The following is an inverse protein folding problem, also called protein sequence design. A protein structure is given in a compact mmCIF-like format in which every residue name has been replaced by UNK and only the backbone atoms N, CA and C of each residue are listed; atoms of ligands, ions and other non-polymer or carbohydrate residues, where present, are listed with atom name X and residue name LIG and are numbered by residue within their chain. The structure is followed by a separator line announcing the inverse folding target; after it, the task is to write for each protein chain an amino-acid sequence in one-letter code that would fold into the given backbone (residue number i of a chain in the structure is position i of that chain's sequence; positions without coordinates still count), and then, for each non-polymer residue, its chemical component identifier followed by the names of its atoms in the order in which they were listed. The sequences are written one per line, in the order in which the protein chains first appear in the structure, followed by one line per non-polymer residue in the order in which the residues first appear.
data_IF_288810887043
#
_entry.id   IF_288810887043
#
_cell.length_a   1.000
_cell.length_b   1.000
_cell.length_c   1.000
_cell.angle_alpha   90.00
_cell.angle_beta   90.00
_cell.angle_gamma   90.00
#
_symmetry.space_group_name_H-M   'P 1'
#
loop_
_entity.id
_entity.type
_entity.pdbx_description
1 polymer ?
#
# COMPACT_ATOMS: atom_id res chain seq x y z
N UNK A 1 -12.81 -5.19 -39.08
CA UNK A 1 -11.49 -5.92 -39.67
C UNK A 1 -10.99 -6.28 -39.38
N UNK A 2 -10.76 -7.93 -38.66
CA UNK A 2 -9.39 -8.52 -37.81
C UNK A 2 -8.56 -8.80 -39.36
N UNK A 3 -7.26 -8.46 -39.12
CA UNK A 3 -6.40 -9.05 -39.89
C UNK A 3 -5.49 -10.04 -39.73
N UNK A 4 -5.26 -11.59 -40.72
CA UNK A 4 -4.90 -12.52 -40.62
C UNK A 4 -3.48 -11.88 -40.40
N UNK A 5 -2.44 -12.47 -39.03
CA UNK A 5 -1.14 -11.83 -39.31
C UNK A 5 -0.27 -12.80 -39.46
N UNK A 6 -0.65 -14.36 -39.60
CA UNK A 6 0.15 -15.24 -39.70
C UNK A 6 0.01 -15.44 -41.42
N UNK A 7 -1.11 -15.38 -41.73
CA UNK A 7 -1.67 -15.36 -43.64
C UNK A 7 -0.39 -13.76 -43.96
N UNK A 8 -0.36 -12.63 -43.58
CA UNK A 8 0.58 -12.07 -43.94
C UNK A 8 1.83 -12.45 -43.57
N UNK A 9 2.17 -12.64 -42.35
CA UNK A 9 3.42 -13.21 -42.78
C UNK A 9 4.04 -14.29 -43.62
N UNK A 10 3.14 -14.97 -43.83
CA UNK A 10 3.41 -16.23 -45.10
C UNK A 10 3.50 -15.90 -46.08
N UNK A 11 2.87 -15.01 -46.31
CA UNK A 11 2.90 -14.00 -48.08
C UNK A 11 4.01 -13.38 -48.00
N UNK A 12 4.47 -12.57 -47.09
CA UNK A 12 5.62 -11.80 -46.56
C UNK A 12 6.89 -12.54 -46.83
N UNK A 13 6.76 -13.70 -46.16
CA UNK A 13 8.14 -14.95 -46.45
C UNK A 13 8.12 -15.06 -47.80
N UNK A 14 7.40 -15.52 -48.41
CA UNK A 14 7.42 -16.44 -49.37
C UNK A 14 7.37 -15.34 -51.01
N UNK A 15 7.66 -13.51 -50.51
CA UNK A 15 7.90 -12.57 -51.73
C UNK A 15 9.29 -12.58 -51.57
N UNK A 16 9.41 -11.65 -52.60
CA UNK A 16 11.13 -11.75 -53.06
C UNK A 16 11.55 -11.10 -52.08
N UNK A 17 12.53 -11.21 -51.88
CA UNK A 17 13.78 -10.58 -50.04
C UNK A 17 14.36 -9.39 -50.89
N UNK A 18 14.37 -8.59 -50.22
CA UNK A 18 15.58 -7.29 -50.20
C UNK A 18 14.86 -6.24 -50.77
N UNK A 19 15.68 -4.71 -50.81
CA UNK A 19 14.91 -3.70 -51.22
C UNK A 19 14.67 -3.94 -52.36
N UNK A 20 12.91 -3.00 -52.36
CA UNK A 20 12.46 -2.63 -53.46
C UNK A 20 12.23 -0.92 -53.83
N UNK A 21 12.88 -1.21 -55.27
CA UNK A 21 12.58 0.25 -56.17
C UNK A 21 12.01 0.33 -57.10
N UNK A 22 11.28 1.88 -57.23
CA UNK A 22 10.60 1.86 -58.19
C UNK A 22 11.26 2.08 -59.37
N UNK A 23 10.41 1.81 -60.63
CA UNK A 23 11.35 2.29 -61.58
C UNK A 23 9.96 3.06 -62.28
N UNK A 24 10.10 3.94 -63.08
CA UNK A 24 8.87 4.77 -63.47
C UNK A 24 9.51 5.91 -65.42
N UNK A 25 8.88 5.11 -66.10
CA UNK A 25 8.83 5.33 -67.39
C UNK A 25 7.74 6.02 -67.97
N UNK A 26 7.42 8.21 -68.15
CA UNK A 26 6.86 8.78 -68.31
C UNK A 26 6.23 8.65 -69.22
N UNK A 27 6.82 8.21 -70.50
CA UNK A 27 6.79 8.45 -71.84
C UNK A 27 5.78 6.90 -72.05
N UNK A 28 6.26 6.01 -71.32
CA UNK A 28 5.23 4.59 -71.54
C UNK A 28 3.59 4.58 -71.05
N UNK A 29 4.25 5.47 -69.84
CA UNK A 29 3.15 5.31 -68.77
C UNK A 29 3.52 4.24 -67.47
N UNK A 30 4.45 3.68 -67.99
CA UNK A 30 4.98 2.16 -67.13
C UNK A 30 5.71 2.33 -65.83
N UNK A 31 4.99 1.80 -64.54
CA UNK A 31 5.49 1.99 -63.16
C UNK A 31 5.40 1.07 -62.64
N UNK A 32 6.85 -0.06 -62.22
CA UNK A 32 7.39 -0.99 -61.78
C UNK A 32 7.95 -1.01 -60.55
N UNK A 33 8.37 -2.12 -60.01
CA UNK A 33 8.68 -2.37 -58.97
C UNK A 33 9.35 -3.61 -59.24
N UNK A 34 10.91 -3.04 -58.59
CA UNK A 34 12.18 -4.06 -59.12
C UNK A 34 13.07 -4.55 -57.93
N UNK A 35 13.55 -5.28 -58.00
CA UNK A 35 14.89 -5.37 -57.06
C UNK A 35 15.92 -4.73 -57.97
N UNK A 36 17.00 -4.16 -56.71
CA UNK A 36 18.56 -3.54 -57.49
C UNK A 36 19.65 -4.51 -58.54
N UNK A 37 18.83 -5.76 -58.42
CA UNK A 37 19.70 -6.65 -59.22
C UNK A 37 18.97 -7.79 -60.49
N UNK A 38 17.87 -6.86 -60.13
CA UNK A 38 16.89 -7.20 -61.60
C UNK A 38 17.15 -6.30 -63.22
N UNK A 39 17.88 -7.04 -63.95
CA UNK A 39 17.82 -5.89 -65.50
C UNK A 39 17.28 -6.09 -65.91
N UNK A 40 15.96 -7.15 -65.75
CA UNK A 40 14.28 -6.97 -66.53
C UNK A 40 13.28 -6.11 -65.62
N UNK A 41 13.04 -5.18 -66.46
CA UNK A 41 11.65 -4.38 -65.42
C UNK A 41 9.94 -5.28 -65.78
N UNK A 42 10.04 -6.68 -65.14
CA UNK A 42 9.06 -6.78 -65.61
C UNK A 42 7.99 -6.18 -65.05
N UNK A 43 6.86 -6.01 -65.82
CA UNK A 43 5.96 -4.90 -64.49
C UNK A 43 5.26 -5.57 -63.45
N UNK A 44 5.45 -5.58 -62.00
CA UNK A 44 4.96 -5.87 -61.30
C UNK A 44 3.23 -5.35 -60.77
N UNK A 45 2.88 -3.96 -61.61
CA UNK A 45 1.79 -3.28 -61.56
C UNK A 45 1.68 -2.94 -62.84
N UNK A 46 1.10 -3.55 -63.91
CA UNK A 46 0.87 -3.49 -64.64
C UNK A 46 -0.81 -2.54 -65.48
N UNK A 47 -1.23 -2.82 -64.23
CA UNK A 47 -2.62 -2.48 -64.30
C UNK A 47 -2.79 -1.03 -63.50
N UNK A 48 -4.14 -0.18 -64.25
CA UNK A 48 -3.94 1.47 -64.15
C UNK A 48 -4.48 1.87 -62.99
N UNK A 49 -4.85 0.58 -61.96
CA UNK A 49 -5.68 0.75 -60.84
C UNK A 49 -6.86 0.99 -61.35
N UNK A 50 -7.74 1.19 -59.79
CA UNK A 50 -8.82 1.65 -60.28
C UNK A 50 -9.17 3.53 -61.09
N UNK A 51 -8.17 4.36 -60.53
CA UNK A 51 -8.00 5.75 -60.85
C UNK A 51 -7.54 5.81 -62.24
N UNK A 52 -7.10 4.82 -63.35
CA UNK A 52 -6.95 5.39 -64.37
C UNK A 52 -5.05 6.27 -64.15
N UNK A 53 -4.21 5.91 -63.34
CA UNK A 53 -3.10 6.12 -63.75
C UNK A 53 -2.39 7.16 -62.46
N UNK A 54 -3.29 8.57 -63.09
CA UNK A 54 -2.62 10.16 -61.93
C UNK A 54 -1.92 9.36 -60.77
N UNK A 55 -2.02 8.35 -59.79
CA UNK A 55 -1.29 7.82 -58.39
C UNK A 55 -0.29 6.46 -58.88
N UNK A 56 -0.51 6.28 -60.23
CA UNK A 56 0.80 4.80 -60.38
C UNK A 56 2.12 5.06 -59.58
N UNK A 57 2.49 6.26 -59.77
CA UNK A 57 3.94 6.39 -59.56
C UNK A 57 3.30 6.41 -57.56
N UNK A 58 3.02 7.09 -57.14
CA UNK A 58 2.80 7.45 -55.59
C UNK A 58 2.64 5.73 -54.63
N UNK A 59 1.97 5.21 -56.04
CA UNK A 59 1.45 3.47 -55.71
C UNK A 59 2.29 2.66 -55.64
N UNK A 60 3.08 2.61 -56.40
CA UNK A 60 4.47 2.29 -56.92
C UNK A 60 5.48 2.23 -55.79
N UNK A 61 5.59 3.71 -55.62
CA UNK A 61 6.76 4.23 -54.08
C UNK A 61 6.47 3.66 -52.91
N UNK A 62 5.07 3.68 -52.55
CA UNK A 62 4.46 3.18 -51.29
C UNK A 62 4.53 1.24 -51.18
N UNK A 63 4.27 0.73 -51.93
CA UNK A 63 4.46 -0.78 -52.40
C UNK A 63 5.88 -0.59 -51.71
N UNK A 64 6.87 -0.09 -52.67
CA UNK A 64 8.12 -0.49 -52.82
C UNK A 64 8.58 -0.09 -51.49
N UNK A 65 8.44 1.00 -50.29
CA UNK A 65 8.74 1.50 -49.23
C UNK A 65 8.17 0.16 -48.21
N UNK A 66 6.82 -0.61 -48.79
CA UNK A 66 6.35 -2.12 -48.24
C UNK A 66 6.61 -2.89 -48.37
N UNK A 67 7.78 -2.89 -48.31
CA UNK A 67 8.50 -4.60 -48.88
C UNK A 67 8.49 -5.55 -48.12
N UNK A 68 8.43 -6.90 -48.60
CA UNK A 68 8.32 -7.65 -47.63
C UNK A 68 9.47 -7.97 -46.25
N UNK A 69 10.77 -6.96 -46.28
CA UNK A 69 11.08 -7.06 -44.94
C UNK A 69 10.58 -6.28 -44.28
N UNK A 70 10.41 -4.90 -44.98
CA UNK A 70 9.29 -3.60 -43.66
C UNK A 70 8.14 -4.18 -42.95
N UNK A 71 7.49 -5.19 -43.80
CA UNK A 71 5.80 -5.91 -43.66
C UNK A 71 6.39 -7.05 -42.67
N UNK A 72 7.64 -7.91 -42.40
CA UNK A 72 8.25 -8.93 -41.10
C UNK A 72 8.38 -8.02 -40.06
N UNK A 73 9.14 -7.11 -40.13
CA UNK A 73 9.50 -6.20 -39.18
C UNK A 73 8.48 -5.56 -38.66
N UNK A 74 7.72 -4.86 -38.97
CA UNK A 74 5.75 -4.33 -38.21
C UNK A 74 5.63 -5.93 -37.89
N UNK A 75 5.67 -6.88 -38.33
CA UNK A 75 4.91 -7.72 -37.72
C UNK A 75 5.45 -8.64 -36.53
N UNK A 76 6.78 -8.38 -36.32
CA UNK A 76 7.80 -8.62 -35.43
C UNK A 76 7.99 -8.38 -34.01
N UNK A 77 7.73 -6.86 -34.41
CA UNK A 77 7.37 -5.05 -33.33
C UNK A 77 6.24 -5.27 -32.50
N UNK A 78 4.68 -6.00 -33.98
CA UNK A 78 3.27 -5.96 -33.18
C UNK A 78 3.69 -6.91 -32.41
N UNK A 79 4.41 -8.22 -32.83
CA UNK A 79 4.58 -9.55 -31.91
C UNK A 79 5.12 -8.34 -30.17
N UNK A 80 5.98 -7.72 -30.36
CA UNK A 80 7.01 -7.61 -29.17
C UNK A 80 5.98 -7.00 -28.22
N UNK A 81 4.96 -5.84 -28.89
CA UNK A 81 4.21 -5.00 -28.71
C UNK A 81 3.00 -5.42 -27.30
N UNK A 82 2.89 -6.62 -28.20
CA UNK A 82 1.86 -7.32 -27.69
C UNK A 82 2.39 -8.12 -26.27
N UNK A 83 3.32 -8.81 -26.44
CA UNK A 83 3.84 -9.25 -25.05
C UNK A 83 4.21 -8.53 -23.84
N UNK A 84 4.47 -7.45 -24.54
CA UNK A 84 5.04 -5.97 -23.29
C UNK A 84 3.80 -5.81 -23.11
N UNK A 85 2.33 -5.83 -23.56
CA UNK A 85 1.21 -5.43 -23.21
C UNK A 85 0.66 -6.41 -21.86
N UNK A 86 0.74 -8.14 -22.23
CA UNK A 86 0.38 -8.70 -21.84
C UNK A 86 1.46 -8.98 -20.35
N UNK A 87 2.65 -8.77 -20.21
CA UNK A 87 3.36 -8.83 -19.28
C UNK A 87 3.11 -7.40 -18.53
N UNK A 88 2.74 -5.92 -18.77
CA UNK A 88 2.06 -5.31 -18.21
C UNK A 88 0.82 -5.21 -17.56
N UNK A 89 0.01 -6.09 -18.39
CA UNK A 89 -1.23 -6.70 -17.85
C UNK A 89 -0.70 -7.48 -16.95
N UNK A 90 -0.43 -8.28 -16.68
CA UNK A 90 0.01 -9.46 -15.50
C UNK A 90 0.37 -8.31 -14.26
N UNK A 91 1.62 -7.53 -14.85
CA UNK A 91 2.22 -6.86 -13.58
C UNK A 91 1.17 -5.94 -12.97
N UNK A 92 0.16 -5.22 -13.26
CA UNK A 92 -0.81 -4.27 -13.16
C UNK A 92 -2.11 -5.52 -12.17
N UNK A 93 -2.31 -6.97 -12.82
CA UNK A 93 -2.88 -7.29 -12.30
C UNK A 93 -2.56 -7.95 -10.55
N UNK A 94 -1.35 -8.51 -10.68
CA UNK A 94 -0.59 -8.45 -9.36
C UNK A 94 -0.05 -7.37 -8.21
N UNK A 95 -0.12 -6.06 -8.76
CA UNK A 95 -0.37 -4.59 -8.16
C UNK A 95 -1.29 -4.64 -7.46
N UNK A 96 -2.75 -4.70 -8.23
CA UNK A 96 -4.13 -4.82 -7.79
C UNK A 96 -4.27 -5.79 -6.66
N UNK A 97 -3.73 -6.94 -6.69
CA UNK A 97 -4.09 -7.78 -5.30
C UNK A 97 -3.15 -7.66 -4.39
N UNK A 98 -1.56 -7.25 -4.30
CA UNK A 98 -1.32 -6.78 -3.63
C UNK A 98 -1.97 -5.30 -2.51
N UNK A 99 -2.17 -4.22 -3.69
CA UNK A 99 -3.04 -3.36 -3.02
C UNK A 99 -4.41 -3.46 -1.86
N UNK A 100 -4.73 -4.45 -2.51
CA UNK A 100 -6.13 -5.38 -1.82
C UNK A 100 -5.92 -5.55 -0.69
N UNK A 101 -4.09 -6.30 -0.59
CA UNK A 101 -4.71 -7.42 0.61
C UNK A 101 -3.39 -5.69 1.86
N UNK A 102 -3.05 -5.38 1.06
CA UNK A 102 -2.15 -4.22 2.13
C UNK A 102 -3.00 -3.55 3.04
N UNK A 103 -4.82 -3.06 1.74
CA UNK A 103 -5.44 -2.88 2.50
C UNK A 103 -6.42 -2.91 3.78
N UNK A 104 -6.67 -4.77 3.14
CA UNK A 104 -7.17 -5.71 4.53
C UNK A 104 -6.23 -5.88 5.61
N UNK A 105 -5.01 -5.59 5.12
CA UNK A 105 -3.72 -5.92 6.73
C UNK A 105 -4.06 -4.40 7.60
N UNK A 106 -4.32 -3.44 7.06
CA UNK A 106 -4.34 -1.99 7.05
C UNK A 106 -5.25 -2.02 8.21
N UNK A 107 -6.97 -2.06 7.79
CA UNK A 107 -7.78 -2.33 8.24
C UNK A 107 -7.95 -3.21 9.43
N UNK A 108 -6.98 -4.29 9.82
CA UNK A 108 -7.00 -4.99 10.35
C UNK A 108 -6.52 -4.71 11.52
N UNK A 109 -4.86 -4.03 11.29
CA UNK A 109 -4.40 -3.54 11.88
C UNK A 109 -5.09 -2.04 12.84
N UNK A 110 -5.76 -1.09 12.46
CA UNK A 110 -6.81 -0.04 12.71
C UNK A 110 -7.30 -0.99 13.93
N UNK A 111 -7.78 -1.95 13.43
CA UNK A 111 -8.90 -2.55 14.52
C UNK A 111 -8.47 -2.84 15.80
N UNK A 112 -7.40 -3.43 15.76
CA UNK A 112 -6.54 -3.91 16.76
C UNK A 112 -5.85 -2.50 17.53
N UNK A 113 -5.82 -1.16 17.10
CA UNK A 113 -5.08 -0.17 18.22
C UNK A 113 -6.75 0.34 18.16
N UNK A 114 -7.66 0.65 17.95
CA UNK A 114 -8.78 0.77 18.53
C UNK A 114 -9.23 -0.53 19.51
N UNK A 115 -8.82 -1.48 19.71
CA UNK A 115 -9.18 -1.93 20.60
C UNK A 115 -8.39 -1.83 21.87
N UNK A 116 -6.76 -1.81 21.38
CA UNK A 116 -5.81 -1.39 22.58
C UNK A 116 -6.00 0.21 23.48
N UNK A 117 -6.59 0.97 22.35
CA UNK A 117 -7.09 2.58 22.97
C UNK A 117 -8.23 2.10 24.09
N UNK A 118 -8.95 1.24 23.60
CA UNK A 118 -10.38 0.77 24.79
C UNK A 118 -9.64 0.33 25.54
N UNK A 119 -8.64 -0.46 25.40
CA UNK A 119 -8.18 -0.92 26.88
C UNK A 119 -7.44 -0.06 28.06
N UNK A 120 -6.96 0.57 27.35
CA UNK A 120 -5.73 1.72 27.99
C UNK A 120 -7.08 2.71 28.65
N UNK A 121 -8.12 3.01 28.12
CA UNK A 121 -8.84 4.02 28.41
C UNK A 121 -9.44 3.26 29.96
N UNK A 122 -10.24 2.10 29.86
CA UNK A 122 -10.32 0.91 31.01
C UNK A 122 -9.00 1.00 32.33
N UNK A 123 -8.07 0.48 31.62
CA UNK A 123 -6.89 0.83 32.66
C UNK A 123 -6.70 1.94 33.43
N UNK A 124 -6.71 3.08 32.69
CA UNK A 124 -6.58 4.36 32.96
C UNK A 124 -7.30 4.76 34.43
N UNK A 125 -8.73 4.44 33.94
CA UNK A 125 -10.14 4.02 34.52
C UNK A 125 -10.18 3.48 35.78
N UNK A 126 -9.81 2.59 35.71
CA UNK A 126 -9.44 1.52 36.85
C UNK A 126 -8.16 2.23 38.03
N UNK A 127 -6.94 2.40 37.57
CA UNK A 127 -5.90 3.20 38.28
C UNK A 127 -6.29 4.48 38.65
N UNK A 128 -7.11 5.38 38.07
CA UNK A 128 -7.65 6.70 38.90
C UNK A 128 -8.56 6.28 40.16
N UNK A 129 -9.77 5.04 39.72
CA UNK A 129 -10.32 4.60 41.19
C UNK A 129 -9.80 4.33 42.37
N UNK A 130 -8.24 3.45 41.57
CA UNK A 130 -8.07 2.74 42.81
C UNK A 130 -6.65 4.04 43.42
N UNK A 131 -6.17 4.72 43.07
CA UNK A 131 -5.58 6.25 43.15
C UNK A 131 -6.65 6.78 44.31
N UNK A 132 -7.64 7.01 44.07
CA UNK A 132 -8.81 7.72 44.61
C UNK A 132 -9.14 7.03 46.20
N UNK A 133 -9.30 5.50 45.97
CA UNK A 133 -9.73 5.15 47.11
C UNK A 133 -8.53 4.82 48.00
N UNK A 134 -7.05 4.28 47.80
CA UNK A 134 -6.22 4.66 48.29
C UNK A 134 -6.01 5.97 49.43
N UNK A 135 -6.13 7.48 48.14
CA UNK A 135 -5.96 8.68 49.06
C UNK A 135 -7.33 8.62 50.10
N UNK A 136 -8.17 8.13 49.73
CA UNK A 136 -9.67 8.39 50.47
C UNK A 136 -9.19 7.38 51.95
N UNK A 137 -8.89 6.05 52.00
CA UNK A 137 -8.06 5.54 52.57
C UNK A 137 -6.73 6.11 53.81
N UNK A 138 -6.33 6.80 53.21
CA UNK A 138 -4.78 7.43 54.01
C UNK A 138 -5.48 8.81 54.33
N UNK A 139 -6.33 9.42 53.96
CA UNK A 139 -6.80 10.53 54.93
C UNK A 139 -8.00 10.14 56.07
N UNK A 140 -7.94 8.94 56.04
CA UNK A 140 -9.34 8.74 57.62
C UNK A 140 -8.66 8.73 58.29
N UNK A 141 -9.12 9.65 59.63
CA UNK A 141 -8.20 9.78 60.94
C UNK A 141 -9.20 9.08 62.00
N UNK A 142 -8.92 8.58 63.08
CA UNK A 142 -9.80 8.26 63.99
C UNK A 142 -9.63 8.88 65.32
N UNK A 143 -10.15 9.02 66.40
CA UNK A 143 -10.73 9.94 67.62
C UNK A 143 -10.09 9.11 68.31
N UNK A 144 -9.13 9.42 69.46
CA UNK A 144 -8.88 8.53 70.38
C UNK A 144 -9.90 9.03 71.76
N UNK A 145 -9.96 8.32 72.51
CA UNK A 145 -10.36 9.03 74.06
C UNK A 145 -9.42 10.05 74.51
N UNK A 146 -9.85 11.24 75.31
CA UNK A 146 -8.65 11.88 76.12
C UNK A 146 -8.20 11.21 77.00
N UNK A 147 -6.63 11.90 76.87
CA UNK A 147 -5.66 11.27 78.26
C UNK A 147 -6.52 11.50 79.73
N UNK A 148 -6.26 10.70 80.41
CA UNK A 148 -6.75 10.62 82.05
C UNK A 148 -5.73 11.97 82.49
N UNK A 149 -6.70 12.86 83.34
CA UNK A 149 -5.79 13.82 84.04
C UNK A 149 -4.96 13.32 85.18
N UNK A 150 -2.96 13.32 85.27
CA UNK A 150 -2.61 13.44 85.97
C UNK A 150 -1.88 14.20 86.70
N UNK A 151 -1.97 14.37 87.78
CA UNK A 151 -1.76 15.71 88.79
C UNK A 151 0.50 15.47 88.96
N UNK A 152 0.41 14.10 88.80
CA UNK A 152 2.11 13.59 88.83
C UNK A 152 1.85 13.56 90.56
N UNK A 153 1.11 12.95 91.36
CA UNK A 153 1.45 12.67 92.96
C UNK A 153 1.15 11.24 92.69
N UNK A 154 1.86 11.16 94.20
CA UNK A 154 1.64 8.97 94.79
C UNK A 154 0.32 8.39 95.23
N UNK A 155 -0.67 9.64 94.44
CA UNK A 155 -2.40 9.54 94.69
C UNK A 155 -2.60 8.27 93.85
N UNK A 156 -3.32 7.05 94.17
CA UNK A 156 -3.90 5.79 93.68
C UNK A 156 -4.43 6.51 92.64
N UNK A 157 -5.36 7.61 92.43
CA UNK A 157 -6.06 8.17 91.47
C UNK A 157 -5.14 8.40 90.00
N UNK A 158 -3.78 9.07 90.28
CA UNK A 158 -2.84 9.45 89.80
C UNK A 158 -1.84 8.34 88.78
N UNK A 159 -1.72 7.52 90.18
CA UNK A 159 -0.93 6.03 89.19
C UNK A 159 -1.71 5.49 88.74
N UNK A 160 -3.44 4.96 88.48
CA UNK A 160 -3.87 4.81 87.54
C UNK A 160 -4.21 5.17 86.46
N UNK A 161 -4.05 6.56 86.62
CA UNK A 161 -4.42 7.90 85.38
C UNK A 161 -3.10 7.42 84.54
N UNK A 162 -1.94 7.44 85.63
CA UNK A 162 -0.64 7.06 84.52
C UNK A 162 -0.61 6.08 83.97
N UNK A 163 -1.21 4.62 84.16
CA UNK A 163 -1.48 3.57 84.11
C UNK A 163 -1.96 3.43 82.49
N UNK A 164 -3.16 3.86 82.68
CA UNK A 164 -4.34 4.24 81.75
C UNK A 164 -3.42 5.45 80.54
N UNK A 165 -2.87 6.27 80.71
CA UNK A 165 -2.06 7.32 79.38
C UNK A 165 -1.04 6.38 79.24
N UNK A 166 -0.52 5.71 79.66
CA UNK A 166 0.41 4.38 79.03
C UNK A 166 -0.01 3.34 77.82
N UNK A 167 -1.34 2.64 78.40
CA UNK A 167 -1.97 2.18 77.85
C UNK A 167 -2.79 2.53 76.21
N UNK A 168 -2.79 4.46 76.56
CA UNK A 168 -3.58 4.92 75.67
C UNK A 168 -2.03 4.87 74.51
N UNK A 169 -0.63 5.58 74.26
CA UNK A 169 -0.16 5.83 73.87
C UNK A 169 0.55 4.51 73.29
N UNK A 170 0.14 3.38 73.72
CA UNK A 170 0.34 2.08 72.91
C UNK A 170 -0.28 1.62 71.68
N UNK A 171 -1.85 2.20 72.12
CA UNK A 171 -2.90 1.99 71.08
C UNK A 171 -2.48 3.05 70.18
N UNK A 172 -2.21 4.41 70.39
CA UNK A 172 -2.05 5.71 69.67
C UNK A 172 -0.60 5.06 68.63
N UNK A 173 0.54 4.67 69.28
CA UNK A 173 1.38 4.11 68.75
C UNK A 173 1.11 2.95 67.41
N UNK A 174 0.51 1.72 67.63
CA UNK A 174 -0.18 0.97 66.53
C UNK A 174 -0.68 1.62 65.37
N UNK A 175 -1.78 1.98 65.77
CA UNK A 175 -2.88 2.96 65.11
C UNK A 175 -2.11 3.90 63.84
N UNK A 176 -1.24 4.09 64.49
CA UNK A 176 0.26 5.06 64.08
C UNK A 176 0.91 4.38 62.89
N UNK A 177 1.30 3.11 63.47
CA UNK A 177 2.26 2.36 62.62
C UNK A 177 1.20 1.43 62.13
N UNK A 178 0.25 1.19 61.98
CA UNK A 178 -0.68 0.41 60.88
C UNK A 178 -0.93 1.86 59.58
N UNK A 179 -0.70 2.90 59.80
CA UNK A 179 -0.75 3.94 58.61
C UNK A 179 -2.32 4.90 58.55
N UNK A 180 -2.90 4.88 60.16
CA UNK A 180 -3.62 5.10 60.20
C UNK A 180 -3.49 6.60 61.18
N UNK A 181 -4.03 7.76 60.60
CA UNK A 181 -4.30 8.95 60.81
C UNK A 181 -5.10 9.46 62.37
N UNK A 182 -4.57 10.10 63.31
CA UNK A 182 -5.17 10.22 64.74
C UNK A 182 -5.64 12.15 64.80
N UNK A 183 -6.76 11.79 65.28
CA UNK A 183 -7.48 13.52 65.03
C UNK A 183 -7.20 14.67 66.35
N UNK A 184 -6.25 15.68 65.82
CA UNK A 184 -5.61 16.22 66.69
C UNK A 184 -4.44 16.10 66.78
N UNK A 185 -3.70 15.78 66.20
CA UNK A 185 -1.83 15.41 66.19
C UNK A 185 -1.73 16.87 65.03
#
# INVERSE_FOLDING_TARGET
MTIDKRELREVAEKATKGPWKVFSDIDTKTFSIHTPRDKRCENVIKWGGFDCQPNAEANAEFIAAFNPKVALALLDENIQLQREKDAIEAVALALRDDMRQAREQLAAAERRNAELDKRLIEYAGIATREARRVAELEARTVTLPPKEHDNGTDSQIDINAGFANRMWQKCYDAIRAAGIGVKGE
#
